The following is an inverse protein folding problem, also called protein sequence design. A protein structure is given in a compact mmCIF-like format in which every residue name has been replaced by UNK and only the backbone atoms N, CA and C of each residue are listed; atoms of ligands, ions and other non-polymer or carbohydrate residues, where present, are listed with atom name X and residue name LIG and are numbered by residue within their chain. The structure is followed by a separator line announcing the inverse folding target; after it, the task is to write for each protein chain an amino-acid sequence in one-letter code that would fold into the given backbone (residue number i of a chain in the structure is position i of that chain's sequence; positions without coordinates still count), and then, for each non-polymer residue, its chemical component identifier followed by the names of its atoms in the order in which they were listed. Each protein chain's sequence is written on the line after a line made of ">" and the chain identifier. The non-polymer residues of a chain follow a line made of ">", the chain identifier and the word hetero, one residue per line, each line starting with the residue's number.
data_IF_831170205109
#
_entry.id   IF_831170205109
#
_cell.length_a   1.000
_cell.length_b   1.000
_cell.length_c   1.000
_cell.angle_alpha   90.00
_cell.angle_beta   90.00
_cell.angle_gamma   90.00
#
_symmetry.space_group_name_H-M   'P 1'
#
loop_
_entity.id
_entity.type
_entity.pdbx_description
1 polymer ?
#
# COMPACT_ATOMS: atom_id res chain seq x y z
N UNK A 1 17.76 11.42 -12.39
CA UNK A 1 16.75 11.59 -12.97
C UNK A 1 16.19 12.18 -13.19
N UNK A 2 15.89 12.81 -14.18
CA UNK A 2 15.06 14.42 -14.45
C UNK A 2 13.97 14.26 -14.97
N UNK A 3 12.72 14.64 -14.35
CA UNK A 3 11.64 14.87 -15.20
C UNK A 3 11.37 15.33 -16.65
N UNK A 4 11.37 14.49 -17.32
CA UNK A 4 10.75 14.90 -18.36
C UNK A 4 9.31 14.90 -19.06
N UNK A 5 8.88 15.39 -19.99
CA UNK A 5 7.57 16.18 -20.14
C UNK A 5 6.48 15.09 -20.46
N UNK A 6 7.27 13.52 -20.96
CA UNK A 6 6.20 12.39 -20.76
C UNK A 6 6.49 11.74 -19.75
N UNK A 7 6.01 12.13 -18.74
CA UNK A 7 6.25 11.45 -17.06
C UNK A 7 5.16 10.41 -17.03
N UNK A 8 5.50 9.51 -17.73
CA UNK A 8 4.37 8.50 -17.50
C UNK A 8 4.66 7.42 -15.92
N UNK A 9 4.02 7.65 -15.25
CA UNK A 9 3.92 6.76 -13.83
C UNK A 9 4.70 5.46 -14.08
N UNK A 10 5.63 4.81 -13.78
CA UNK A 10 6.01 3.73 -13.54
C UNK A 10 5.43 2.78 -12.49
N UNK A 11 5.11 1.38 -12.34
CA UNK A 11 5.18 0.38 -10.94
C UNK A 11 5.56 0.71 -9.64
N UNK A 12 7.82 1.30 -9.83
CA UNK A 12 7.92 1.76 -8.69
C UNK A 12 7.63 3.11 -8.37
N UNK A 13 7.70 3.72 -9.67
CA UNK A 13 7.02 4.98 -8.94
C UNK A 13 5.72 5.49 -8.21
N UNK A 14 4.84 4.55 -8.24
CA UNK A 14 3.38 4.74 -7.99
C UNK A 14 3.56 3.93 -6.57
N UNK A 15 4.74 3.21 -6.19
CA UNK A 15 4.96 2.35 -4.70
C UNK A 15 5.48 3.21 -4.21
N UNK A 16 6.50 3.85 -4.66
CA UNK A 16 6.96 5.00 -4.02
C UNK A 16 6.66 6.14 -3.68
N UNK A 17 5.52 6.83 -4.62
CA UNK A 17 4.25 8.04 -4.12
C UNK A 17 4.00 7.28 -2.63
N UNK A 18 3.06 5.75 -3.03
CA UNK A 18 1.75 5.54 -2.05
C UNK A 18 3.00 5.45 -0.66
N UNK A 19 3.88 5.01 -0.54
CA UNK A 19 5.36 5.14 0.16
C UNK A 19 5.63 5.99 1.03
N UNK A 20 5.36 7.47 0.24
CA UNK A 20 5.73 8.75 1.07
C UNK A 20 4.40 9.29 1.16
N UNK A 21 2.96 8.84 0.91
CA UNK A 21 1.78 9.16 1.33
C UNK A 21 1.67 8.51 2.77
N UNK A 22 2.14 7.30 2.81
CA UNK A 22 2.12 6.74 4.33
C UNK A 22 2.89 6.81 5.15
N UNK A 23 4.24 7.58 4.73
CA UNK A 23 4.91 8.66 5.83
C UNK A 23 4.47 10.15 6.00
N UNK A 24 3.71 10.78 5.00
CA UNK A 24 3.33 12.01 5.35
C UNK A 24 2.05 11.54 6.14
N UNK A 25 1.00 10.72 6.51
CA UNK A 25 0.19 10.63 7.18
C UNK A 25 1.10 10.12 8.65
N UNK A 26 2.20 9.13 8.67
CA UNK A 26 2.61 8.65 9.73
C UNK A 26 3.73 10.06 10.90
N UNK A 27 3.70 11.02 9.84
CA UNK A 27 4.11 12.49 10.91
C UNK A 27 3.09 13.65 10.78
N UNK A 28 2.22 13.13 10.22
CA UNK A 28 0.77 14.08 10.41
C UNK A 28 0.15 13.69 11.32
N UNK A 29 0.15 12.44 12.09
CA UNK A 29 -0.54 12.02 13.20
C UNK A 29 0.66 12.14 14.55
N UNK A 30 2.01 11.95 14.59
CA UNK A 30 3.23 12.50 15.19
C UNK A 30 3.08 13.51 15.62
N UNK A 31 2.34 14.87 15.18
CA UNK A 31 2.41 15.66 15.37
C UNK A 31 1.08 16.68 15.97
N UNK A 32 0.08 15.55 15.58
CA UNK A 32 -1.11 15.85 15.08
C UNK A 32 -1.34 16.88 14.84
N UNK A 33 -1.11 17.13 13.72
CA UNK A 33 -1.98 17.82 12.21
C UNK A 33 -3.29 18.15 11.89
N UNK A 34 -3.55 19.51 12.34
CA UNK A 34 -4.72 19.70 11.87
C UNK A 34 -5.73 19.44 13.70
N UNK A 35 -4.91 18.92 14.78
CA UNK A 35 -5.64 18.74 16.06
C UNK A 35 -5.33 19.95 17.03
N UNK A 36 -6.08 20.12 18.13
CA UNK A 36 -6.06 20.80 19.32
C UNK A 36 -4.43 20.38 19.89
N UNK A 37 -3.63 19.15 19.67
CA UNK A 37 -2.82 18.83 20.00
C UNK A 37 -1.61 18.94 18.74
N UNK A 38 -1.98 19.98 17.86
CA UNK A 38 -0.94 20.01 17.28
C UNK A 38 0.72 20.89 17.84
N UNK A 39 1.45 20.14 17.83
CA UNK A 39 2.51 20.11 18.26
C UNK A 39 4.04 19.83 17.83
N UNK A 40 4.17 20.54 16.39
CA UNK A 40 5.07 20.49 15.43
C UNK A 40 7.17 20.21 15.85
N UNK A 41 7.42 21.04 17.07
CA UNK A 41 8.40 20.76 17.73
C UNK A 41 8.58 19.38 18.34
N UNK A 42 7.70 18.35 18.48
CA UNK A 42 7.92 17.33 18.75
C UNK A 42 8.20 16.35 17.82
N UNK A 43 8.17 16.41 16.26
CA UNK A 43 8.39 15.63 15.63
C UNK A 43 9.90 14.79 15.88
N UNK A 44 9.85 13.56 15.96
CA UNK A 44 11.05 12.44 15.84
C UNK A 44 11.03 11.76 15.30
N UNK A 45 11.88 11.05 14.85
CA UNK A 45 12.02 9.32 14.26
C UNK A 45 10.95 8.38 15.09
N UNK A 46 11.33 8.17 16.28
CA UNK A 46 10.40 7.33 17.17
C UNK A 46 8.93 7.59 17.26
N UNK A 47 8.51 9.46 17.61
CA UNK A 47 7.79 9.63 16.97
C UNK A 47 6.24 9.20 15.99
N UNK A 48 7.42 9.49 14.39
CA UNK A 48 6.73 8.84 13.10
C UNK A 48 6.37 7.42 13.17
N UNK A 49 7.32 6.90 13.60
CA UNK A 49 7.71 4.99 13.96
C UNK A 49 6.09 5.02 14.61
N UNK A 50 6.34 5.71 15.79
CA UNK A 50 5.14 5.00 16.78
C UNK A 50 3.76 5.11 16.22
N UNK A 51 3.63 6.57 15.97
CA UNK A 51 2.51 6.79 14.82
C UNK A 51 2.28 5.81 13.48
N UNK A 52 3.49 5.44 13.24
CA UNK A 52 2.60 4.38 11.92
C UNK A 52 2.14 3.33 12.31
N UNK A 53 2.50 2.66 13.72
CA UNK A 53 1.83 1.69 13.82
C UNK A 53 0.46 2.07 14.47
N UNK A 54 0.04 2.62 14.15
CA UNK A 54 -1.26 2.84 14.80
C UNK A 54 -2.21 3.21 13.54
N UNK A 55 -1.44 3.24 12.44
CA UNK A 55 -2.38 3.67 11.15
C UNK A 55 -2.78 2.09 10.79
N UNK A 56 -4.29 2.15 11.14
CA UNK A 56 -4.59 0.32 10.91
C UNK A 56 -5.71 0.43 9.68
N UNK A 57 -6.20 1.93 9.20
CA UNK A 57 -7.32 1.99 8.32
C UNK A 57 -6.63 2.90 7.25
N UNK A 58 -5.95 2.62 6.14
CA UNK A 58 -5.65 3.76 4.84
C UNK A 58 -5.58 2.66 3.56
N UNK A 59 -5.64 3.65 2.52
CA UNK A 59 -6.26 3.51 0.96
C UNK A 59 -5.29 4.28 0.45
N UNK A 60 -4.00 5.01 1.00
CA UNK A 60 -3.59 5.87 -0.02
C UNK A 60 -4.12 6.92 -0.68
N UNK A 61 -4.80 7.74 -0.31
CA UNK A 61 -5.97 8.56 -1.01
C UNK A 61 -6.64 8.02 -2.48
N UNK A 62 -7.24 6.91 -1.91
CA UNK A 62 -8.17 5.72 -2.99
C UNK A 62 -7.14 5.57 -4.43
N UNK A 63 -5.44 5.64 -3.92
CA UNK A 63 -4.47 4.86 -4.66
C UNK A 63 -5.00 3.17 -4.62
N UNK A 64 -5.04 2.17 -3.84
CA UNK A 64 -5.78 1.32 -3.78
C UNK A 64 -6.82 0.94 -2.54
N UNK A 65 -7.55 -0.12 -2.46
CA UNK A 65 -8.16 -0.31 -1.60
C UNK A 65 -8.05 -0.32 0.36
N UNK A 66 -8.57 -0.59 0.79
CA UNK A 66 -7.93 -0.42 2.31
C UNK A 66 -7.12 -1.21 2.84
N UNK A 67 -6.43 -1.05 3.39
CA UNK A 67 -5.52 -1.92 3.85
C UNK A 67 -4.63 -1.58 5.45
N UNK A 68 -4.64 -2.64 6.10
CA UNK A 68 -4.21 -2.13 7.95
C UNK A 68 -2.25 -1.96 7.64
N UNK A 69 -1.92 -1.53 6.98
CA UNK A 69 -0.16 -0.98 7.49
C UNK A 69 0.46 -1.59 8.59
N UNK A 70 -0.01 -1.19 10.24
CA UNK A 70 0.28 -1.04 11.28
C UNK A 70 0.41 -2.67 11.57
N UNK A 71 -0.50 -3.89 11.02
CA UNK A 71 -0.50 -5.31 11.46
C UNK A 71 -0.05 -6.07 9.98
N UNK A 72 0.39 -4.87 9.12
CA UNK A 72 0.90 -6.06 7.98
C UNK A 72 0.05 -6.62 7.14
N UNK A 73 -1.15 -6.12 7.20
CA UNK A 73 -2.11 -6.57 6.15
C UNK A 73 -2.49 -5.97 4.99
N UNK A 74 -2.23 -6.87 3.96
CA UNK A 74 -2.51 -5.93 2.47
C UNK A 74 -4.36 -5.56 2.48
N UNK A 75 -4.26 -4.82 1.14
CA UNK A 75 -5.76 -4.77 1.39
C UNK A 75 -6.47 -5.96 0.40
N UNK A 76 -7.32 -6.15 0.83
CA UNK A 76 -8.25 -7.05 0.22
C UNK A 76 -8.93 -7.33 -1.41
N UNK A 77 -8.98 -5.49 -1.41
CA UNK A 77 -8.93 -5.36 -2.76
C UNK A 77 -8.34 -5.12 -4.55
N UNK A 78 -9.11 -6.10 -5.28
CA UNK A 78 -8.32 -6.04 -6.28
C UNK A 78 -9.05 -5.40 -7.13
N UNK A 79 -8.33 -5.24 -8.63
CA UNK A 79 -8.90 -5.19 -10.28
C UNK A 79 -8.55 -6.43 -10.71
N UNK A 80 -9.00 -7.29 -11.94
CA UNK A 80 -8.51 -7.80 -12.98
C UNK A 80 -8.64 -7.10 -14.37
N UNK A 81 -7.41 -7.23 -14.60
CA UNK A 81 -6.71 -6.40 -15.92
C UNK A 81 -6.42 -7.25 -16.71
N UNK A 82 -7.39 -7.29 -18.12
CA UNK A 82 -6.72 -8.36 -18.79
C UNK A 82 -6.46 -7.39 -20.61
N UNK A 83 -5.09 -7.85 -21.14
CA UNK A 83 -4.70 -7.23 -22.77
C UNK A 83 -5.39 -7.80 -23.93
N UNK A 84 -6.17 -6.79 -24.21
CA UNK A 84 -6.75 -7.26 -25.16
C UNK A 84 -6.18 -6.20 -26.71
N UNK A 85 -5.84 -6.97 -27.52
CA UNK A 85 -5.03 -5.70 -28.76
C UNK A 85 -4.32 -4.91 -28.50
N UNK A 86 -3.15 -5.15 -27.32
CA UNK A 86 -2.43 -4.31 -26.75
C UNK A 86 -3.05 -2.99 -25.58
N UNK A 87 -4.96 -2.98 -25.50
CA UNK A 87 -5.01 -2.38 -24.96
C UNK A 87 -4.84 -2.76 -23.31
N UNK A 88 -4.89 -2.45 -22.45
CA UNK A 88 -5.14 -2.96 -21.35
C UNK A 88 -6.68 -2.32 -20.90
N UNK A 89 -7.54 -3.88 -20.69
CA UNK A 89 -8.88 -3.20 -20.00
C UNK A 89 -8.80 -3.87 -18.82
N UNK A 90 -10.26 -3.59 -17.98
CA UNK A 90 -10.20 -3.64 -16.56
C UNK A 90 -11.56 -4.89 -17.26
N UNK A 91 -11.37 -6.00 -17.03
CA UNK A 91 -12.09 -7.01 -16.54
C UNK A 91 -13.33 -7.13 -15.34
N UNK A 92 -12.37 -7.06 -14.46
CA UNK A 92 -13.33 -7.18 -13.25
C UNK A 92 -12.84 -5.90 -12.11
N UNK A 93 -13.90 -5.41 -11.39
CA UNK A 93 -15.05 -5.35 -11.33
C UNK A 93 -15.14 -4.40 -12.93
N UNK A 94 -16.21 -4.37 -13.43
CA UNK A 94 -16.00 -3.55 -14.98
C UNK A 94 -16.01 -1.98 -14.47
N UNK A 95 -16.97 -1.52 -13.35
CA UNK A 95 -16.79 -0.30 -13.56
C UNK A 95 -15.84 0.64 -12.94
N UNK A 96 -15.27 1.70 -13.94
CA UNK A 96 -14.41 2.61 -13.65
C UNK A 96 -14.59 3.05 -12.14
N UNK A 97 -13.36 2.41 -10.96
CA UNK A 97 -13.21 3.11 -9.45
C UNK A 97 -13.79 2.30 -8.81
N UNK A 98 -14.23 1.03 -9.11
CA UNK A 98 -14.45 -0.23 -8.42
C UNK A 98 -13.54 -0.80 -7.78
N UNK A 99 -13.37 -1.72 -7.27
CA UNK A 99 -12.49 -2.43 -6.09
C UNK A 99 -13.86 -3.63 -5.61
N UNK A 100 -13.01 -4.96 -6.08
CA UNK A 100 -13.46 -5.73 -5.47
C UNK A 100 -12.64 -6.21 -4.31
N UNK A 101 -13.40 -6.23 -2.86
CA UNK A 101 -12.89 -6.25 -1.34
C UNK A 101 -12.96 -7.16 -0.37
N UNK A 102 -13.71 -8.44 -0.82
CA UNK A 102 -14.29 -9.26 -0.46
C UNK A 102 -12.98 -9.76 0.23
N UNK A 103 -13.46 -10.56 2.05
CA UNK A 103 -12.33 -10.40 2.61
C UNK A 103 -11.77 -12.05 2.26
N UNK A 104 -12.53 -12.76 1.81
CA UNK A 104 -11.70 -14.08 0.70
C UNK A 104 -10.86 -13.59 -0.07
N UNK A 105 -10.29 -12.80 -0.32
CA UNK A 105 -9.75 -12.76 -1.48
C UNK A 105 -7.98 -12.28 -0.56
N UNK A 106 -8.19 -12.73 0.45
CA UNK A 106 -6.73 -12.39 1.37
C UNK A 106 -6.87 -14.47 1.74
N UNK A 107 -5.60 -14.63 0.79
CA UNK A 107 -5.88 -16.44 1.52
C UNK A 107 -4.08 -16.62 2.58
N UNK A 108 -4.23 -17.51 3.36
CA UNK A 108 -2.63 -17.72 4.23
C UNK A 108 -2.19 -18.96 3.32
N UNK A 109 -1.23 -18.23 2.87
CA UNK A 109 0.09 -19.17 1.86
C UNK A 109 0.54 -19.97 3.35
N UNK A 110 0.36 -21.66 3.39
CA UNK A 110 0.66 -22.40 4.20
C UNK A 110 1.67 -23.41 3.23
N UNK A 111 3.02 -22.75 3.80
CA UNK A 111 4.27 -23.70 3.58
C UNK A 111 3.95 -25.20 3.69
N UNK A 112 3.87 -26.27 2.40
CA UNK A 112 3.60 -27.59 3.10
C UNK A 112 4.46 -28.54 2.75
N UNK A 113 6.06 -28.06 2.57
CA UNK A 113 6.96 -28.54 1.94
C UNK A 113 8.09 -28.30 2.94
N UNK A 114 8.97 -29.60 3.77
CA UNK A 114 9.89 -29.07 4.55
C UNK A 114 11.13 -29.41 3.75
N UNK A 115 11.91 -28.35 2.49
CA UNK A 115 13.30 -28.80 2.07
C UNK A 115 14.05 -29.67 2.89
N UNK A 116 13.82 -30.29 3.05
CA UNK A 116 15.23 -30.78 3.94
C UNK A 116 16.25 -31.15 2.99
N UNK A 117 17.31 -29.70 3.23
CA UNK A 117 18.62 -29.77 2.28
C UNK A 117 19.28 -31.17 2.38
N UNK A 118 19.35 -31.91 1.23
CA UNK A 118 19.75 -32.94 0.87
C UNK A 118 21.47 -32.57 0.67
N UNK A 119 21.93 -33.51 1.93
CA UNK A 119 23.42 -33.02 1.98
C UNK A 119 23.87 -34.56 1.05
N UNK A 120 24.67 -33.91 -0.38
CA UNK A 120 24.94 -34.07 -1.30
C UNK A 120 26.78 -35.05 -0.22
N UNK A 121 26.49 -36.62 -0.17
CA UNK A 121 27.66 -37.10 0.19
C UNK A 121 28.73 -36.86 -0.87
#
# INVERSE_FOLDING_TARGET
>A
MAHGSDSKPTAAGIAAWSAALLFEEAVSRSVGTNSASYKPENLSQEGVLAAAQTITFWDARGLHGISNPADVIPSSCFVIMTLDDGLWEREFPPRPGELNCEDENLVELRATTTLKRLKRN
#
